data_IF_889196583291
#
_entry.id   IF_889196583291
#
_cell.length_a   1.000
_cell.length_b   1.000
_cell.length_c   1.000
_cell.angle_alpha   90.00
_cell.angle_beta   90.00
_cell.angle_gamma   90.00
#
_symmetry.space_group_name_H-M   'P 1'
#
loop_
_entity.id
_entity.type
_entity.pdbx_description
1 polymer ?
#
# COMPACT_ATOMS: atom_id res chain seq x y z
N UNK A 1 20.44 11.44 13.72
CA UNK A 1 19.20 10.73 12.93
C UNK A 1 18.90 11.41 11.69
N UNK A 2 18.43 12.43 12.32
CA UNK A 2 17.34 13.81 11.61
C UNK A 2 18.28 14.23 10.10
N UNK A 3 19.59 14.82 11.14
CA UNK A 3 20.30 14.94 9.70
C UNK A 3 20.68 14.16 7.92
N UNK A 4 21.20 12.58 8.88
CA UNK A 4 21.56 11.26 7.93
C UNK A 4 19.79 11.12 7.42
N UNK A 5 18.96 11.17 7.61
CA UNK A 5 17.14 10.97 7.29
C UNK A 5 17.51 12.37 5.84
N UNK A 6 17.44 13.39 6.17
CA UNK A 6 17.42 14.90 5.21
C UNK A 6 18.65 14.44 3.99
N UNK A 7 19.57 14.13 4.20
CA UNK A 7 21.03 13.69 3.42
C UNK A 7 20.17 12.79 2.68
N UNK A 8 19.59 11.05 3.07
CA UNK A 8 18.93 10.25 2.54
C UNK A 8 17.76 11.01 0.99
N UNK A 9 16.80 12.06 1.85
CA UNK A 9 16.31 12.53 1.14
C UNK A 9 16.02 13.13 -0.17
N UNK A 10 17.76 13.99 0.32
CA UNK A 10 18.04 14.91 -0.65
C UNK A 10 18.36 13.94 -2.02
N UNK A 11 19.56 13.36 -1.51
CA UNK A 11 20.27 11.73 -2.78
C UNK A 11 18.66 11.30 -3.36
N UNK A 12 17.82 11.16 -2.64
CA UNK A 12 16.85 10.62 -3.58
C UNK A 12 16.15 11.11 -4.35
N UNK A 13 15.91 12.25 -4.14
CA UNK A 13 15.20 13.83 -5.06
C UNK A 13 16.16 14.26 -6.35
N UNK A 14 17.37 13.47 -6.09
CA UNK A 14 18.66 13.37 -7.30
C UNK A 14 18.39 12.20 -7.98
N UNK A 15 17.67 11.43 -7.44
CA UNK A 15 17.96 9.70 -7.74
C UNK A 15 19.57 8.94 -7.77
N UNK A 16 19.94 9.67 -7.20
CA UNK A 16 21.36 8.93 -6.30
C UNK A 16 20.99 7.69 -5.32
N UNK A 17 20.36 6.74 -6.34
CA UNK A 17 19.97 5.72 -5.23
C UNK A 17 21.63 4.49 -4.58
N UNK A 18 22.84 4.93 -5.19
CA UNK A 18 23.22 4.32 -5.43
C UNK A 18 24.56 4.90 -3.92
N UNK A 19 24.14 5.99 -3.83
CA UNK A 19 24.99 7.33 -2.72
C UNK A 19 23.80 6.77 -1.77
N UNK A 20 22.63 6.68 -1.86
CA UNK A 20 21.41 6.67 -0.66
C UNK A 20 22.18 5.75 0.47
N UNK A 21 21.82 4.47 -0.43
CA UNK A 21 22.25 3.71 0.61
C UNK A 21 23.15 3.17 1.55
N UNK A 22 24.52 3.78 1.42
CA UNK A 22 25.14 3.90 2.58
C UNK A 22 24.79 4.88 3.59
N UNK A 23 24.16 5.56 3.28
CA UNK A 23 23.68 6.43 4.50
C UNK A 23 22.43 5.86 5.11
N UNK A 24 21.67 5.02 4.51
CA UNK A 24 20.39 4.58 5.10
C UNK A 24 21.04 3.28 5.86
N UNK A 25 22.07 2.61 5.32
CA UNK A 25 22.77 1.56 5.87
C UNK A 25 23.35 2.33 7.47
N UNK A 26 24.16 3.35 7.16
CA UNK A 26 24.40 3.78 9.11
C UNK A 26 23.16 4.37 9.60
N UNK A 27 22.14 5.06 9.38
CA UNK A 27 20.94 5.20 9.89
C UNK A 27 20.06 3.78 10.41
N UNK A 28 20.16 2.90 10.00
CA UNK A 28 19.45 1.54 10.52
C UNK A 28 20.09 0.75 11.09
N UNK A 29 21.74 0.95 11.17
CA UNK A 29 22.40 0.05 12.24
C UNK A 29 22.51 0.97 13.69
N UNK A 30 22.46 2.95 13.39
CA UNK A 30 21.94 3.01 14.46
C UNK A 30 20.84 2.99 15.35
N UNK A 31 19.34 2.98 14.50
CA UNK A 31 18.64 2.86 14.96
C UNK A 31 18.64 1.18 15.72
N UNK A 32 19.13 0.22 14.99
CA UNK A 32 19.19 -1.39 15.59
C UNK A 32 19.93 -1.40 16.81
N UNK A 33 20.95 -0.24 16.99
CA UNK A 33 22.06 -0.58 18.12
C UNK A 33 21.17 0.27 19.26
N UNK A 34 19.92 1.02 19.29
CA UNK A 34 19.29 1.79 20.04
C UNK A 34 18.57 1.13 20.65
N UNK A 35 17.51 0.11 19.94
CA UNK A 35 16.74 -0.69 20.05
C UNK A 35 16.71 -1.76 20.44
N UNK A 36 17.88 -2.60 20.11
CA UNK A 36 18.46 -3.77 20.24
C UNK A 36 18.08 -4.40 21.86
N UNK A 37 18.08 -3.59 22.69
CA UNK A 37 17.74 -3.95 23.62
C UNK A 37 16.33 -3.45 24.64
N UNK A 38 15.58 -3.43 23.98
CA UNK A 38 14.16 -2.62 24.36
C UNK A 38 13.57 -4.28 24.47
N UNK A 39 12.96 -4.61 25.31
CA UNK A 39 12.16 -5.63 25.72
C UNK A 39 10.29 -5.31 25.38
N UNK A 40 9.65 -5.76 24.63
CA UNK A 40 8.27 -5.23 24.31
C UNK A 40 7.89 -5.58 22.45
N UNK A 41 6.68 -5.18 22.57
CA UNK A 41 6.15 -4.78 20.75
C UNK A 41 6.11 -3.45 20.84
N UNK A 42 7.79 -3.05 19.76
CA UNK A 42 7.76 -1.85 19.45
C UNK A 42 7.45 -1.76 17.97
N UNK A 43 6.63 -0.50 17.55
CA UNK A 43 6.34 -0.57 16.28
C UNK A 43 6.60 1.02 15.67
N UNK A 44 6.73 1.45 14.65
CA UNK A 44 6.72 2.48 14.04
C UNK A 44 5.82 2.87 12.58
N UNK A 45 4.73 3.05 13.47
CA UNK A 45 3.45 3.15 12.68
C UNK A 45 3.94 4.71 11.80
N UNK A 46 3.33 5.04 11.07
CA UNK A 46 2.95 5.95 9.71
C UNK A 46 1.87 7.31 10.87
N UNK A 47 1.11 6.56 10.91
CA UNK A 47 -0.08 7.34 10.82
C UNK A 47 -0.65 6.44 12.03
N UNK A 48 -1.42 7.30 12.70
CA UNK A 48 -2.44 6.50 14.01
C UNK A 48 -3.87 5.50 14.01
N UNK A 49 -3.53 5.46 12.62
CA UNK A 49 -4.96 4.39 12.08
C UNK A 49 -3.79 3.36 11.87
N UNK A 50 -2.66 3.10 11.66
CA UNK A 50 -2.14 1.85 11.51
C UNK A 50 -2.26 1.18 12.71
N UNK A 51 -2.20 1.80 13.99
CA UNK A 51 -2.30 1.16 15.02
C UNK A 51 -3.71 0.08 15.54
N UNK A 52 -4.68 1.13 14.84
CA UNK A 52 -6.14 0.17 14.89
C UNK A 52 -6.08 -1.39 13.74
N UNK A 53 -5.95 -0.79 12.59
CA UNK A 53 -5.56 -1.62 11.55
C UNK A 53 -4.24 -2.96 12.36
N UNK A 54 -3.26 -2.26 12.76
CA UNK A 54 -2.65 -3.68 13.17
C UNK A 54 -3.54 -4.19 14.49
N UNK A 55 -4.05 -3.63 15.62
CA UNK A 55 -5.03 -4.23 16.51
C UNK A 55 -6.10 -5.24 15.93
N UNK A 56 -6.66 -4.78 14.93
CA UNK A 56 -8.02 -5.73 14.31
C UNK A 56 -7.17 -6.80 13.69
N UNK A 57 -6.54 -6.43 12.29
CA UNK A 57 -6.34 -7.68 11.33
C UNK A 57 -5.41 -8.41 12.10
N UNK A 58 -4.29 -7.95 13.01
CA UNK A 58 -3.47 -8.61 13.52
C UNK A 58 -3.56 -9.93 14.98
N UNK A 59 -4.79 -9.00 15.24
CA UNK A 59 -5.91 -9.86 16.18
C UNK A 59 -4.77 -9.63 17.75
N UNK A 60 -3.74 -8.57 17.57
CA UNK A 60 -3.62 -8.05 18.63
C UNK A 60 -3.47 -7.01 19.47
N UNK A 61 -4.26 -7.17 20.59
CA UNK A 61 -5.00 -6.31 21.53
C UNK A 61 -3.37 -5.75 22.78
N UNK A 62 -2.25 -6.64 22.68
CA UNK A 62 -1.53 -6.10 23.81
C UNK A 62 -0.52 -4.60 23.63
N UNK A 63 -0.46 -4.72 25.21
CA UNK A 63 0.39 -2.99 24.87
C UNK A 63 1.64 -2.69 23.87
N UNK A 64 0.94 -2.01 23.05
CA UNK A 64 2.19 -1.53 21.78
C UNK A 64 2.78 0.15 22.65
N UNK A 65 3.97 0.06 22.20
CA UNK A 65 4.87 0.90 22.05
C UNK A 65 5.46 1.41 20.56
N UNK A 66 5.86 2.64 20.58
CA UNK A 66 5.95 3.03 19.47
C UNK A 66 7.51 4.03 19.78
N UNK A 67 8.19 3.60 18.84
CA UNK A 67 9.44 4.22 18.24
C UNK A 67 9.32 5.79 18.21
N UNK A 68 10.18 6.56 18.31
CA UNK A 68 10.85 7.88 18.24
C UNK A 68 10.64 7.95 16.41
N UNK A 69 10.99 7.15 16.64
CA UNK A 69 11.63 7.39 14.65
C UNK A 69 10.78 6.56 13.84
N UNK A 70 10.39 7.06 12.31
CA UNK A 70 9.97 6.08 11.60
C UNK A 70 11.03 5.33 10.86
N UNK A 71 11.36 4.62 11.55
CA UNK A 71 12.09 3.25 11.63
C UNK A 71 11.61 2.07 9.95
N UNK A 72 10.21 1.95 9.95
CA UNK A 72 9.93 1.24 8.59
C UNK A 72 10.67 2.40 7.72
N UNK A 73 10.32 3.40 7.27
CA UNK A 73 10.10 4.25 6.43
C UNK A 73 11.68 4.03 5.61
N UNK A 74 12.65 4.01 7.22
CA UNK A 74 14.32 4.20 6.64
C UNK A 74 14.57 2.82 5.96
N UNK A 75 13.89 1.71 6.22
CA UNK A 75 14.22 0.16 5.46
C UNK A 75 13.48 0.36 4.35
N UNK A 76 11.96 0.45 4.56
CA UNK A 76 11.28 0.90 3.03
C UNK A 76 11.82 1.50 2.14
N UNK A 77 12.55 2.63 2.82
CA UNK A 77 13.64 3.68 1.50
C UNK A 77 14.89 2.77 0.76
N UNK A 78 15.69 1.98 2.05
CA UNK A 78 16.45 1.21 1.48
C UNK A 78 16.67 0.38 0.49
N UNK A 79 15.27 -0.32 0.89
CA UNK A 79 14.58 -1.81 -0.38
C UNK A 79 14.57 -0.85 -1.49
N UNK A 80 14.00 0.36 -1.77
CA UNK A 80 13.27 1.39 -2.59
C UNK A 80 14.43 1.68 -3.51
N UNK A 81 16.05 1.72 -2.67
CA UNK A 81 17.20 2.01 -3.44
C UNK A 81 17.83 1.07 -3.72
N UNK A 82 18.08 0.04 -3.10
CA UNK A 82 17.99 -1.39 -3.94
C UNK A 82 17.62 -2.17 -4.82
N UNK A 83 16.05 -1.91 -4.94
CA UNK A 83 15.53 -2.18 -5.72
C UNK A 83 15.74 -1.61 -7.63
N UNK A 84 15.83 -0.11 -6.96
CA UNK A 84 16.50 0.81 -8.78
C UNK A 84 17.92 0.49 -8.49
N UNK A 85 19.17 -0.44 -7.93
CA UNK A 85 20.17 -0.96 -7.82
C UNK A 85 20.45 -1.78 -8.43
N UNK A 86 18.80 -2.88 -8.66
CA UNK A 86 19.15 -4.13 -9.27
C UNK A 86 19.72 -5.23 -7.76
N UNK A 87 19.69 -4.61 -6.78
CA UNK A 87 20.16 -5.59 -5.60
C UNK A 87 18.50 -5.79 -4.99
N UNK A 88 18.08 -7.06 -6.01
CA UNK A 88 16.63 -7.45 -5.76
C UNK A 88 16.45 -8.17 -4.14
N UNK A 89 17.53 -9.22 -4.39
CA UNK A 89 17.61 -9.94 -2.49
C UNK A 89 17.53 -9.06 -1.64
N UNK A 90 18.24 -8.34 -1.44
CA UNK A 90 18.66 -7.13 -0.24
C UNK A 90 17.20 -6.19 -0.10
N UNK A 91 16.79 -5.70 -1.40
CA UNK A 91 15.53 -5.32 -1.24
C UNK A 91 14.49 -5.64 -0.56
N UNK A 92 14.06 -7.47 -0.91
CA UNK A 92 13.65 -8.06 -0.05
C UNK A 92 13.08 -7.72 1.54
N UNK A 93 14.85 -7.91 1.46
CA UNK A 93 15.16 -8.34 2.92
C UNK A 93 14.73 -6.20 3.73
N UNK A 94 15.24 -5.92 3.30
CA UNK A 94 14.76 -4.59 3.46
C UNK A 94 13.11 -4.19 3.81
N UNK A 95 12.46 -4.46 2.79
CA UNK A 95 11.10 -4.89 3.04
C UNK A 95 10.63 -5.71 4.48
N UNK A 96 11.11 -6.55 4.46
CA UNK A 96 10.34 -7.81 5.33
C UNK A 96 10.90 -6.93 6.49
N UNK A 97 12.11 -6.01 6.69
CA UNK A 97 12.41 -5.34 7.90
C UNK A 97 11.67 -4.30 8.25
N UNK A 98 11.04 -3.24 7.15
CA UNK A 98 10.21 -2.59 7.25
C UNK A 98 8.89 -3.24 7.59
N UNK A 99 8.18 -3.82 7.37
CA UNK A 99 7.15 -4.59 7.75
C UNK A 99 7.33 -5.53 9.34
N UNK A 100 8.49 -5.59 9.63
CA UNK A 100 8.43 -5.82 11.07
C UNK A 100 8.42 -4.75 11.96
N UNK A 101 8.49 -3.81 11.53
CA UNK A 101 8.62 -2.14 12.16
C UNK A 101 6.33 -1.69 12.50
N UNK A 102 6.98 -2.16 11.21
CA UNK A 102 5.05 -2.09 10.72
C UNK A 102 4.53 -2.59 9.61
N UNK A 103 4.06 -3.93 10.41
CA UNK A 103 2.92 -4.69 9.98
C UNK A 103 2.25 -4.77 9.05
N UNK A 104 1.55 -3.27 9.14
CA UNK A 104 0.17 -2.99 8.05
C UNK A 104 0.75 -1.33 7.29
N UNK A 105 2.06 -1.46 7.27
CA UNK A 105 2.65 -0.74 6.23
C UNK A 105 2.17 -0.55 4.70
N UNK A 106 1.07 0.00 4.20
CA UNK A 106 0.59 -0.30 3.02
C UNK A 106 1.66 0.15 2.08
N UNK A 107 2.37 1.13 1.82
CA UNK A 107 3.16 1.57 0.95
C UNK A 107 4.43 0.33 0.46
N UNK A 108 4.93 -0.38 2.05
CA UNK A 108 5.83 -1.27 2.09
C UNK A 108 5.32 -2.54 0.83
N UNK A 109 4.30 -3.13 1.33
CA UNK A 109 3.14 -3.56 0.13
C UNK A 109 3.63 -3.75 -0.95
N UNK A 110 2.93 -1.93 -1.53
CA UNK A 110 2.94 -2.05 -2.55
C UNK A 110 4.29 -2.14 -3.34
N UNK A 111 5.48 -1.89 -2.49
CA UNK A 111 6.69 -1.59 -3.34
C UNK A 111 7.12 -2.93 -3.14
N UNK A 112 7.08 -3.87 -2.51
CA UNK A 112 7.66 -5.71 -2.15
C UNK A 112 6.80 -5.89 -3.86
N UNK A 113 5.23 -5.58 -4.29
CA UNK A 113 4.42 -6.39 -5.44
C UNK A 113 5.44 -5.72 -6.51
N UNK A 114 5.69 -4.72 -6.55
CA UNK A 114 6.89 -3.83 -7.94
C UNK A 114 7.36 -4.71 -8.32
N UNK A 115 8.54 -4.95 -6.89
CA UNK A 115 9.42 -6.13 -6.56
C UNK A 115 9.38 -7.34 -7.47
N UNK A 116 8.41 -7.66 -6.93
CA UNK A 116 8.24 -9.38 -6.85
C UNK A 116 7.71 -8.97 -8.90
N UNK A 117 7.09 -8.72 -9.15
CA UNK A 117 6.64 -8.25 -10.87
C UNK A 117 8.05 -8.16 -11.69
N UNK A 118 9.15 -7.15 -11.02
CA UNK A 118 10.39 -7.01 -11.76
C UNK A 118 11.14 -8.37 -11.77
N UNK A 119 11.25 -9.34 -10.79
CA UNK A 119 11.92 -10.41 -10.89
C UNK A 119 10.90 -12.15 -11.28
N UNK A 120 9.78 -11.59 -11.82
CA UNK A 120 8.78 -12.47 -11.80
C UNK A 120 8.66 -13.69 -11.11
N UNK A 121 8.64 -13.05 -9.60
CA UNK A 121 7.73 -13.57 -8.84
C UNK A 121 6.23 -13.91 -8.20
N UNK A 122 5.79 -14.59 -9.18
CA UNK A 122 4.59 -14.39 -9.27
C UNK A 122 4.01 -14.73 -8.15
N UNK A 123 4.28 -15.87 -7.37
CA UNK A 123 3.51 -16.44 -6.40
C UNK A 123 3.54 -15.84 -5.07
N UNK A 124 4.96 -14.83 -4.65
CA UNK A 124 4.58 -13.94 -4.03
C UNK A 124 4.36 -12.78 -4.12
N UNK A 125 4.14 -11.83 -5.73
CA UNK A 125 3.52 -10.90 -6.10
C UNK A 125 1.71 -11.32 -5.45
N UNK A 126 1.25 -12.52 -6.02
CA UNK A 126 0.01 -12.71 -5.76
C UNK A 126 -0.14 -13.06 -3.57
N UNK A 127 0.83 -13.37 -3.16
CA UNK A 127 0.66 -13.55 -1.63
C UNK A 127 0.70 -12.02 -0.88
N UNK A 128 1.34 -11.05 -1.36
CA UNK A 128 1.47 -9.65 -0.93
C UNK A 128 0.11 -8.40 -1.42
N UNK A 129 0.09 -9.01 -2.57
CA UNK A 129 -1.30 -8.61 -3.34
C UNK A 129 -2.67 -8.43 -2.32
N UNK A 130 -2.55 -10.19 -1.94
CA UNK A 130 -3.58 -9.96 -0.92
C UNK A 130 -3.70 -9.76 0.41
N UNK A 131 -2.29 -9.78 1.31
CA UNK A 131 -2.24 -9.27 2.78
C UNK A 131 -2.35 -8.16 2.43
N UNK A 132 -2.21 -6.89 1.16
CA UNK A 132 -2.04 -5.47 1.37
C UNK A 132 -4.01 -5.08 1.02
N UNK A 133 -4.73 -6.12 0.85
CA UNK A 133 -5.84 -5.79 0.82
C UNK A 133 -7.23 -5.08 1.46
N UNK A 134 -6.31 -5.19 3.20
CA UNK A 134 -7.25 -5.18 4.46
C UNK A 134 -6.60 -3.61 4.61
N UNK A 135 -5.52 -3.18 3.55
CA UNK A 135 -4.98 -1.94 4.24
C UNK A 135 -5.27 -1.00 2.74
N UNK A 136 -5.87 -1.36 2.00
CA UNK A 136 -6.37 -0.09 0.87
C UNK A 136 -7.33 0.30 1.38
N UNK A 137 -6.74 2.23 1.24
CA UNK A 137 -7.34 3.43 1.92
C UNK A 137 -7.35 4.41 0.99
N UNK A 138 -7.45 4.09 -0.26
CA UNK A 138 -8.00 4.70 -1.72
C UNK A 138 -8.30 4.12 -2.72
N UNK A 139 -9.28 4.79 -3.79
CA UNK A 139 -9.47 4.51 -4.88
C UNK A 139 -8.01 4.00 -6.01
N UNK A 140 -6.89 4.88 -5.45
CA UNK A 140 -5.91 4.63 -6.28
C UNK A 140 -5.30 3.35 -6.14
N UNK A 141 -5.77 2.88 -4.79
CA UNK A 141 -4.23 1.54 -3.90
C UNK A 141 -4.85 0.43 -4.96
N UNK A 142 -6.96 1.25 -4.90
CA UNK A 142 -7.67 -0.45 -5.24
C UNK A 142 -7.29 -0.86 -6.68
N UNK A 143 -7.21 0.54 -7.35
CA UNK A 143 -6.57 0.18 -8.71
C UNK A 143 -5.40 -0.37 -8.99
N UNK A 144 -4.29 -0.57 -7.93
CA UNK A 144 -2.86 -0.89 -7.58
C UNK A 144 -3.40 -2.38 -7.80
N UNK A 145 -4.02 -2.26 -6.72
CA UNK A 145 -4.18 -4.37 -6.36
C UNK A 145 -5.48 -4.91 -7.42
N UNK A 146 -5.80 -4.23 -7.92
CA UNK A 146 -6.87 -5.20 -9.45
C UNK A 146 -5.74 -4.79 -10.44
N UNK A 147 -4.91 -3.89 -10.79
CA UNK A 147 -4.07 -4.10 -11.34
C UNK A 147 -2.64 -5.13 -11.51
N UNK A 148 -1.94 -5.51 -10.33
CA UNK A 148 -1.32 -6.48 -9.73
C UNK A 148 -1.75 -7.71 -10.02
N UNK A 149 -3.09 -8.09 -9.75
CA UNK A 149 -3.83 -9.04 -10.09
C UNK A 149 -3.64 -9.43 -11.56
N UNK A 150 -4.22 -8.02 -12.62
CA UNK A 150 -4.16 -7.94 -13.92
C UNK A 150 -2.97 -8.74 -14.32
N UNK A 151 -1.81 -8.53 -13.83
CA UNK A 151 -0.59 -8.73 -14.50
C UNK A 151 -0.41 -9.55 -14.17
N UNK A 152 -0.62 -10.77 -12.69
CA UNK A 152 -0.42 -11.67 -12.20
C UNK A 152 -1.15 -12.54 -13.29
N UNK A 153 -2.17 -12.65 -13.59
CA UNK A 153 -3.28 -13.51 -14.13
C UNK A 153 -2.83 -13.36 -15.94
N UNK A 154 -2.50 -12.00 -16.79
CA UNK A 154 -1.81 -12.17 -17.53
C UNK A 154 -0.14 -13.32 -17.78
N UNK A 155 -0.02 -13.17 -17.04
CA UNK A 155 1.57 -13.87 -16.52
C UNK A 155 1.47 -15.50 -16.38
N UNK A 156 0.21 -15.69 -16.05
CA UNK A 156 -0.44 -17.03 -15.91
C UNK A 156 -1.45 -17.23 -17.10
N UNK A 157 -1.39 -16.45 -18.10
CA UNK A 157 -1.79 -16.85 -19.81
C UNK A 157 -3.61 -16.84 -19.39
N UNK A 158 -4.14 -16.08 -18.41
CA UNK A 158 -5.55 -16.17 -18.22
C UNK A 158 -5.57 -14.59 -18.67
N UNK A 159 -5.91 -14.34 -20.03
CA UNK A 159 -5.75 -12.96 -20.62
C UNK A 159 -7.12 -12.64 -20.60
N UNK A 160 -8.17 -13.45 -20.51
CA UNK A 160 -9.57 -12.43 -20.28
C UNK A 160 -9.66 -12.04 -19.15
N UNK A 161 -9.29 -12.86 -18.22
CA UNK A 161 -9.59 -12.06 -16.45
C UNK A 161 -8.75 -11.09 -16.28
N UNK A 162 -7.48 -11.35 -16.86
CA UNK A 162 -6.63 -9.95 -16.65
C UNK A 162 -6.90 -8.59 -17.45
N UNK A 163 -7.97 -8.76 -18.76
CA UNK A 163 -8.63 -7.83 -19.38
C UNK A 163 -9.91 -7.34 -18.00
N UNK A 164 -10.36 -8.32 -17.80
CA UNK A 164 -11.39 -8.09 -16.77
C UNK A 164 -10.81 -7.53 -15.41
N UNK A 165 -9.75 -7.84 -14.94
CA UNK A 165 -9.29 -6.63 -14.00
C UNK A 165 -8.64 -5.48 -13.93
N UNK A 166 -8.02 -5.45 -15.52
CA UNK A 166 -7.64 -3.87 -16.09
C UNK A 166 -9.11 -2.85 -16.20
N UNK A 167 -10.02 -3.12 -16.34
CA UNK A 167 -11.04 -2.38 -17.09
C UNK A 167 -11.79 -2.74 -15.43
N UNK A 168 -11.61 -3.30 -14.63
CA UNK A 168 -12.02 -3.71 -12.98
C UNK A 168 -11.41 -1.98 -12.13
N UNK A 169 -9.87 -2.21 -12.62
CA UNK A 169 -8.92 -1.30 -12.10
C UNK A 169 -9.62 0.17 -12.59
N UNK A 170 -9.78 0.56 -13.54
CA UNK A 170 -10.19 1.85 -14.32
C UNK A 170 -11.33 2.63 -14.09
N UNK A 171 -12.61 1.45 -12.98
CA UNK A 171 -13.94 1.96 -12.21
C UNK A 171 -13.36 2.89 -11.14
N UNK A 172 -11.99 2.33 -10.69
CA UNK A 172 -11.24 3.26 -9.33
C UNK A 172 -10.47 4.22 -9.44
N UNK A 173 -9.81 4.12 -10.80
CA UNK A 173 -8.65 5.18 -11.00
C UNK A 173 -7.77 4.97 -12.41
N UNK A 174 -8.56 5.70 -13.76
CA UNK A 174 -7.85 5.48 -14.69
C UNK A 174 -6.73 6.13 -14.58
N UNK A 175 -6.03 5.49 -15.64
CA UNK A 175 -4.24 5.16 -15.91
C UNK A 175 -4.02 4.91 -17.26
N UNK A 176 -3.33 5.41 -18.04
CA UNK A 176 -2.31 5.15 -19.53
C UNK A 176 -1.68 4.06 -19.25
N UNK A 177 -1.46 3.08 -18.19
CA UNK A 177 -0.50 2.35 -18.07
C UNK A 177 -1.87 0.94 -17.88
N UNK A 178 -2.92 1.30 -17.51
CA UNK A 178 -3.78 0.06 -17.35
C UNK A 178 -4.46 0.27 -19.02
N UNK A 179 -4.65 1.12 -19.46
CA UNK A 179 -5.12 1.49 -21.44
C UNK A 179 -3.78 0.56 -21.82
N UNK A 180 -2.36 0.88 -21.58
CA UNK A 180 -1.95 0.39 -22.55
C UNK A 180 -1.89 -1.55 -21.87
N UNK A 181 -1.71 -1.49 -20.85
CA UNK A 181 -2.34 -3.56 -21.04
C UNK A 181 -2.95 -4.18 -21.51
N UNK A 182 -4.65 -3.17 -21.35
CA UNK A 182 -5.64 -3.84 -22.59
C UNK A 182 -5.16 -3.96 -23.84
N UNK A 183 -4.37 -2.60 -24.50
CA UNK A 183 -4.13 -2.44 -26.01
C UNK A 183 -3.42 -3.71 -26.18
N UNK A 184 -2.18 -4.22 -25.29
CA UNK A 184 -1.28 -5.32 -25.50
C UNK A 184 -1.89 -6.41 -25.76
N UNK A 185 -3.25 -6.90 -24.34
CA UNK A 185 -4.05 -8.11 -24.57
C UNK A 185 -4.54 -8.34 -25.82
N UNK A 186 -5.16 -7.05 -26.01
CA UNK A 186 -6.00 -6.87 -27.21
C UNK A 186 -5.21 -7.33 -28.76
N UNK A 187 -4.22 -7.43 -28.47
CA UNK A 187 -3.44 -7.37 -29.82
C UNK A 187 -2.99 -8.98 -29.65
N UNK A 188 -2.14 -9.01 -28.18
CA UNK A 188 -2.22 -10.68 -28.48
C UNK A 188 -3.24 -11.55 -28.67
N UNK A 189 -4.27 -11.14 -28.23
CA UNK A 189 -5.49 -12.07 -28.35
C UNK A 189 -6.21 -12.35 -30.14
N UNK A 190 -5.30 -10.93 -30.55
CA UNK A 190 -6.27 -10.55 -32.14
C UNK A 190 -7.49 -10.07 -31.93
N UNK A 191 -8.11 -9.97 -30.92
CA UNK A 191 -9.71 -9.31 -30.61
C UNK A 191 -9.98 -8.21 -30.04
N UNK A 192 -10.45 -7.22 -30.17
CA UNK A 192 -11.23 -6.46 -28.92
C UNK A 192 -11.48 -6.56 -27.91
N UNK A 193 -10.92 -6.11 -26.47
CA UNK A 193 -11.91 -6.04 -25.49
C UNK A 193 -12.91 -5.59 -25.63
N UNK A 194 -14.08 -6.30 -25.49
CA UNK A 194 -15.53 -6.25 -25.08
C UNK A 194 -15.86 -4.68 -23.73
N UNK A 195 -16.60 -4.27 -23.85
CA UNK A 195 -17.19 -3.76 -23.06
C UNK A 195 -18.07 -5.00 -21.88
N UNK A 196 -17.52 -4.74 -20.51
CA UNK A 196 -17.88 -5.81 -19.65
C UNK A 196 -19.13 -4.55 -18.87
N UNK A 197 -20.09 -5.57 -18.28
CA UNK A 197 -20.99 -5.04 -17.45
C UNK A 197 -20.44 -5.15 -16.33
N UNK A 198 -20.77 -3.68 -14.69
CA UNK A 198 -20.10 -4.15 -13.78
C UNK A 198 -20.37 -5.57 -13.13
N UNK A 199 -21.62 -6.41 -13.32
CA UNK A 199 -22.00 -7.43 -12.65
C UNK A 199 -21.51 -8.63 -13.20
N UNK A 200 -20.68 -8.48 -14.46
CA UNK A 200 -20.16 -9.38 -15.53
C UNK A 200 -18.88 -9.60 -14.42
N UNK A 201 -18.17 -8.28 -14.16
CA UNK A 201 -16.67 -8.25 -13.84
C UNK A 201 -17.20 -8.80 -12.50
N UNK A 202 -17.69 -8.61 -12.32
CA UNK A 202 -17.43 -9.05 -10.48
C UNK A 202 -17.75 -10.45 -10.31
N UNK A 203 -18.43 -11.24 -10.89
CA UNK A 203 -19.36 -12.54 -11.21
C UNK A 203 -17.68 -13.12 -11.66
N UNK A 204 -16.83 -12.89 -12.18
CA UNK A 204 -15.68 -13.16 -12.86
C UNK A 204 -14.17 -13.31 -11.61
N UNK A 205 -14.19 -11.89 -10.83
CA UNK A 205 -13.09 -11.52 -9.57
C UNK A 205 -14.05 -12.81 -8.40
N UNK A 206 -15.12 -13.11 -8.50
CA UNK A 206 -16.25 -13.60 -7.49
C UNK A 206 -15.58 -15.47 -7.76
N UNK A 207 -15.36 -15.65 -8.84
CA UNK A 207 -15.14 -17.11 -9.35
C UNK A 207 -13.27 -17.24 -8.97
N UNK A 208 -12.99 -16.67 -8.98
CA UNK A 208 -11.76 -16.49 -8.69
C UNK A 208 -11.33 -15.72 -7.04
N UNK A 209 -12.34 -15.71 -6.36
CA UNK A 209 -12.16 -15.70 -5.09
C UNK A 209 -10.69 -14.08 -4.81
N UNK A 210 -11.49 -13.11 -5.89
CA UNK A 210 -10.55 -11.85 -6.15
C UNK A 210 -11.65 -11.42 -5.06
N UNK A 211 -11.29 -10.33 -4.18
CA UNK A 211 -12.64 -9.62 -3.13
C UNK A 211 -13.44 -8.42 -4.42
N UNK A 212 -13.88 -8.01 -4.03
CA UNK A 212 -15.06 -7.02 -4.59
C UNK A 212 -15.49 -5.89 -4.17
N UNK A 213 -14.85 -4.29 -4.15
CA UNK A 213 -15.02 -3.32 -3.50
C UNK A 213 -13.65 -3.42 -2.16
N UNK A 214 -13.82 -1.80 -1.80
CA UNK A 214 -12.82 -1.82 -0.45
C UNK A 214 -13.56 -2.92 0.77
N UNK A 215 -12.84 -3.24 1.90
CA UNK A 215 -12.79 -4.19 3.18
C UNK A 215 -14.18 -3.22 3.53
N UNK A 216 -14.80 -4.19 3.80
CA UNK A 216 -16.19 -3.00 4.52
C UNK A 216 -15.25 -2.90 5.65
N UNK A 217 -14.59 -3.65 6.77
CA UNK A 217 -14.20 -3.51 8.16
C UNK A 217 -12.78 -2.39 7.98
N UNK A 218 -12.32 -2.38 6.94
CA UNK A 218 -11.18 -1.06 6.72
C UNK A 218 -12.04 -0.06 6.49
N UNK A 219 -12.60 0.58 5.59
CA UNK A 219 -13.73 1.27 5.85
C UNK A 219 -14.22 1.63 7.23
N UNK A 220 -14.99 0.93 7.90
CA UNK A 220 -15.43 1.20 9.22
C UNK A 220 -14.64 1.59 9.96
N UNK A 221 -13.29 0.81 10.16
CA UNK A 221 -12.40 1.29 11.53
C UNK A 221 -11.97 2.78 10.81
N UNK A 222 -11.61 3.18 9.97
CA UNK A 222 -10.88 4.11 9.47
C UNK A 222 -11.85 5.36 9.90
N UNK A 223 -13.68 5.23 9.52
CA UNK A 223 -14.44 6.11 9.87
C UNK A 223 -14.61 6.56 11.65
N UNK A 224 -14.20 4.89 12.25
CA UNK A 224 -13.94 5.25 13.46
C UNK A 224 -13.58 6.04 14.38
N UNK A 225 -12.03 5.71 13.38
CA UNK A 225 -10.55 6.37 14.10
C UNK A 225 -10.81 7.80 13.94
N UNK A 226 -11.28 8.30 12.14
CA UNK A 226 -12.08 9.84 12.47
C UNK A 226 -12.62 10.26 13.15
N UNK A 227 -13.61 9.71 14.28
CA UNK A 227 -14.67 9.68 14.43
C UNK A 227 -13.89 10.59 15.96
N UNK A 228 -12.79 9.10 16.42
CA UNK A 228 -12.01 9.37 17.79
C UNK A 228 -11.15 10.37 17.70
N UNK A 229 -10.28 10.55 16.56
CA UNK A 229 -9.37 12.07 16.64
C UNK A 229 -10.32 12.70 16.76
N UNK A 230 -11.34 13.37 16.31
CA UNK A 230 -12.50 14.74 15.72
C UNK A 230 -12.80 14.51 17.21
N UNK A 231 -13.28 13.38 18.30
CA UNK A 231 -13.67 13.84 19.77
C UNK A 231 -12.10 14.10 20.87
N UNK A 232 -11.26 14.10 20.11
CA UNK A 232 -9.88 14.15 20.72
C UNK A 232 -9.58 15.46 20.78
N UNK A 233 -9.64 16.38 19.47
CA UNK A 233 -9.58 17.70 18.98
C UNK A 233 -8.44 17.65 18.12
N UNK A 234 -8.05 16.95 17.47
CA UNK A 234 -7.41 16.48 16.63
C UNK A 234 -7.67 15.77 15.45
N UNK A 235 -7.93 17.55 14.36
CA UNK A 235 -9.17 17.65 13.72
C UNK A 235 -8.00 17.49 12.14
N UNK A 236 -6.83 17.55 11.83
CA UNK A 236 -6.25 17.13 11.06
C UNK A 236 -5.90 15.65 10.44
N UNK A 237 -5.89 15.06 11.86
CA UNK A 237 -5.73 13.54 11.62
C UNK A 237 -7.62 12.84 11.27
N UNK A 238 -8.64 13.86 12.33
CA UNK A 238 -9.58 12.99 11.77
C UNK A 238 -9.78 13.34 10.16
N UNK A 239 -9.27 14.49 9.82
CA UNK A 239 -9.89 14.77 8.41
C UNK A 239 -9.06 14.00 7.52
N UNK A 240 -7.77 13.48 7.79
CA UNK A 240 -7.21 12.36 6.91
C UNK A 240 -7.77 11.18 6.89
N UNK A 241 -8.19 10.78 7.86
CA UNK A 241 -9.24 9.43 8.26
C UNK A 241 -10.61 9.95 7.38
N UNK A 242 -11.19 10.97 7.46
CA UNK A 242 -12.80 11.11 6.49
C UNK A 242 -12.24 11.35 4.99
N UNK A 243 -11.33 11.78 4.75
CA UNK A 243 -10.60 11.69 3.44
C UNK A 243 -10.53 10.21 2.72
N UNK A 244 -9.86 9.78 3.41
CA UNK A 244 -9.37 8.02 2.98
C UNK A 244 -10.83 7.59 2.52
N UNK A 245 -11.79 7.39 3.63
CA UNK A 245 -13.29 7.22 3.35
C UNK A 245 -14.26 7.90 2.31
N UNK A 246 -14.17 9.01 2.09
CA UNK A 246 -14.91 9.78 1.13
C UNK A 246 -14.51 9.16 -0.38
N UNK A 247 -12.77 9.05 0.05
CA UNK A 247 -12.22 8.53 -1.80
C UNK A 247 -12.89 7.29 -2.00
N UNK A 248 -12.47 6.06 -1.13
CA UNK A 248 -12.97 4.80 -1.15
C UNK A 248 -14.44 4.78 -1.50
N UNK A 249 -15.38 5.53 -1.11
CA UNK A 249 -16.81 5.06 -0.60
C UNK A 249 -17.72 6.49 -2.13
N UNK A 250 -17.16 7.65 -2.13
CA UNK A 250 -18.22 9.06 -2.12
C UNK A 250 -19.37 9.32 -1.95
N UNK A 251 -19.04 8.67 -0.38
CA UNK A 251 -20.28 9.03 0.89
C UNK A 251 -20.80 9.95 0.88
N UNK A 252 -22.08 10.30 0.56
CA UNK A 252 -21.93 12.46 0.90
C UNK A 252 -22.19 12.61 2.31
N UNK A 253 -22.71 11.55 3.02
CA UNK A 253 -22.78 11.89 4.81
C UNK A 253 -21.29 12.40 5.01
N UNK A 254 -20.24 11.47 4.97
CA UNK A 254 -18.88 12.04 5.32
C UNK A 254 -18.31 12.89 3.95
N UNK A 255 -18.48 13.59 2.69
CA UNK A 255 -18.45 14.77 2.15
C UNK A 255 -18.80 15.64 3.23
N UNK A 256 -20.21 15.90 3.72
CA UNK A 256 -21.41 16.99 4.88
C UNK A 256 -19.62 16.95 5.62
N UNK A 257 -19.63 15.89 6.85
CA UNK A 257 -18.76 15.90 7.48
C UNK A 257 -16.97 16.49 7.14
N UNK A 258 -16.56 16.27 6.39
CA UNK A 258 -15.14 17.05 5.50
C UNK A 258 -15.47 18.53 5.15
N UNK A 259 -16.54 19.00 4.68
CA UNK A 259 -17.09 20.35 4.67
C UNK A 259 -17.14 20.70 6.05
N UNK A 260 -17.52 20.19 6.91
CA UNK A 260 -17.87 20.95 8.23
C UNK A 260 -16.61 21.24 8.78
N UNK A 261 -15.60 20.61 8.33
CA UNK A 261 -13.90 20.78 9.21
C UNK A 261 -12.99 21.87 8.26
N UNK A 262 -13.59 21.99 6.95
CA UNK A 262 -13.00 23.10 6.54
C UNK A 262 -13.69 24.79 6.66
N UNK A 263 -13.87 24.61 7.48
CA UNK A 263 -15.05 26.22 7.65
C UNK A 263 -14.22 26.22 9.23
N UNK A 264 -13.56 25.15 9.83
CA UNK A 264 -13.06 25.48 11.33
C UNK A 264 -11.82 26.10 11.33
#
# INVERSE_FOLDING_TARGET
MEQLWTKAKNLIKDKDYKATIPVLKELTDKVEAIYSNQSGKLFSFNHILETYYYAYFMKDVSQLEYTEYAINSYYRTLGFCQMHTDKHIDAIKSYEKALKWNPVDLDTYLQLAELYKKVNNLESLRKVTFESYNFLCSRATMARFYRNLGFYYLEKYEPELAAVLYKYSNIYYETEFATKELEFIAKAIQKDIPEYSLKYMQEKLVEKNIPVGPNPDTIGITYRVGQIELEAGNAKEAKECFMMVYDLTQDDEVKVILEGLENK
#
